data_IF_855747665905
#
_entry.id   IF_855747665905
#
_cell.length_a   1.000
_cell.length_b   1.000
_cell.length_c   1.000
_cell.angle_alpha   90.00
_cell.angle_beta   90.00
_cell.angle_gamma   90.00
#
_symmetry.space_group_name_H-M   'P 1'
#
loop_
_entity.id
_entity.type
_entity.pdbx_description
1 polymer ?
#
# COMPACT_ATOMS: atom_id res chain seq x y z
N UNK A 1 -16.28 13.68 3.73
CA UNK A 1 -16.48 14.21 5.32
C UNK A 1 -15.17 15.25 5.56
N UNK A 2 -14.12 14.65 4.96
CA UNK A 2 -12.91 15.47 5.52
C UNK A 2 -12.97 17.15 4.87
N UNK A 3 -13.15 17.16 3.49
CA UNK A 3 -13.87 18.05 3.08
C UNK A 3 -14.66 18.73 3.30
N UNK A 4 -16.21 18.37 4.03
CA UNK A 4 -17.03 18.79 4.47
C UNK A 4 -16.55 19.73 5.65
N UNK A 5 -16.02 19.18 6.23
CA UNK A 5 -15.84 19.70 7.93
C UNK A 5 -14.68 21.00 7.32
N UNK A 6 -13.94 21.28 6.29
CA UNK A 6 -13.57 22.27 5.99
C UNK A 6 -13.96 22.85 5.36
N UNK A 7 -15.32 22.92 4.93
CA UNK A 7 -16.10 24.05 4.19
C UNK A 7 -15.60 23.80 2.75
N UNK A 8 -14.67 22.97 2.30
CA UNK A 8 -13.92 22.63 0.96
C UNK A 8 -14.80 21.54 0.10
N UNK A 9 -15.60 22.13 -1.10
CA UNK A 9 -16.08 21.39 -2.12
C UNK A 9 -15.11 21.03 -3.42
N UNK A 10 -15.67 20.30 -4.17
CA UNK A 10 -15.14 19.58 -5.16
C UNK A 10 -14.55 21.06 -6.36
N UNK A 11 -15.30 21.69 -6.90
CA UNK A 11 -14.76 23.00 -7.27
C UNK A 11 -13.39 23.42 -7.02
N UNK A 12 -13.22 23.71 -5.94
CA UNK A 12 -11.88 24.05 -5.54
C UNK A 12 -10.57 23.62 -5.84
N UNK A 13 -10.76 21.78 -6.36
CA UNK A 13 -9.69 21.10 -6.89
C UNK A 13 -8.67 21.14 -5.87
N UNK A 14 -8.57 21.79 -5.13
CA UNK A 14 -7.61 21.17 -3.92
C UNK A 14 -7.36 19.48 -3.83
N UNK A 15 -5.94 19.32 -3.77
CA UNK A 15 -5.47 17.90 -3.42
C UNK A 15 -5.89 17.18 -1.89
N UNK A 16 -5.89 15.90 -2.73
CA UNK A 16 -6.82 15.23 -0.86
C UNK A 16 -5.71 15.20 -0.15
N UNK A 17 -4.64 15.36 -0.55
CA UNK A 17 -3.30 15.39 0.43
C UNK A 17 -3.19 16.73 1.28
N UNK A 18 -3.56 17.64 0.83
CA UNK A 18 -3.57 19.07 1.70
C UNK A 18 -4.59 19.36 2.59
N UNK A 19 -5.80 18.27 2.08
CA UNK A 19 -6.84 18.39 3.32
C UNK A 19 -6.45 17.88 4.16
N UNK A 20 -5.91 16.64 3.94
CA UNK A 20 -5.51 15.74 5.00
C UNK A 20 -4.46 15.96 6.16
N UNK A 21 -3.42 16.98 5.43
CA UNK A 21 -2.54 17.57 6.37
C UNK A 21 -3.09 19.40 6.88
N UNK A 22 -4.02 19.85 6.68
CA UNK A 22 -4.71 20.75 7.39
C UNK A 22 -5.77 20.36 8.57
N UNK A 23 -6.28 18.54 8.48
CA UNK A 23 -6.86 18.19 9.50
C UNK A 23 -5.56 17.42 10.15
N UNK A 24 -4.73 17.09 10.46
CA UNK A 24 -3.61 15.79 10.96
C UNK A 24 -4.08 14.49 10.97
N UNK A 25 -4.66 14.59 9.55
CA UNK A 25 -4.64 12.89 8.96
C UNK A 25 -3.69 12.70 8.33
N UNK A 26 -3.00 12.02 8.67
CA UNK A 26 -2.18 11.11 8.18
C UNK A 26 -1.80 10.78 6.40
N UNK A 27 -1.30 10.87 5.36
CA UNK A 27 -1.39 10.10 4.07
C UNK A 27 -1.42 8.61 3.94
N UNK A 28 -2.43 8.54 2.87
CA UNK A 28 -2.64 7.09 3.04
C UNK A 28 -1.68 6.13 2.39
N UNK A 29 -0.83 6.37 1.81
CA UNK A 29 0.62 5.74 1.27
C UNK A 29 1.33 5.39 2.99
N UNK A 30 1.38 6.22 3.77
CA UNK A 30 2.03 6.27 4.65
C UNK A 30 1.27 5.34 5.44
N UNK A 31 -0.35 5.05 5.96
CA UNK A 31 -0.83 4.05 6.20
C UNK A 31 -0.69 2.59 5.81
N UNK A 32 -0.40 2.43 4.64
CA UNK A 32 -0.05 1.78 3.66
C UNK A 32 1.04 0.70 4.06
N UNK A 33 2.22 1.68 3.86
CA UNK A 33 3.51 1.36 4.23
C UNK A 33 3.62 0.92 5.89
N UNK A 34 2.56 1.38 6.94
CA UNK A 34 3.15 1.16 7.94
C UNK A 34 2.25 -0.47 8.48
N UNK A 35 1.46 -0.51 7.86
CA UNK A 35 0.66 -2.09 7.42
C UNK A 35 1.66 -3.45 6.76
N UNK A 36 2.29 -2.48 6.03
CA UNK A 36 3.25 -3.50 5.13
C UNK A 36 4.32 -4.17 6.30
N UNK A 37 4.80 -2.75 6.81
CA UNK A 37 5.88 -3.00 8.04
C UNK A 37 5.35 -3.80 8.82
N UNK A 38 4.39 -3.48 9.49
CA UNK A 38 3.82 -4.93 10.63
C UNK A 38 3.47 -6.05 10.27
N UNK A 39 2.78 -6.19 8.90
CA UNK A 39 3.56 -7.23 8.27
C UNK A 39 4.59 -8.04 7.94
N UNK A 40 5.37 -7.05 7.28
CA UNK A 40 6.25 -8.01 7.32
C UNK A 40 7.45 -8.25 9.10
N UNK A 41 7.13 -7.36 9.73
CA UNK A 41 7.30 -7.50 11.38
C UNK A 41 6.69 -9.43 11.80
N UNK A 42 5.67 -9.60 11.75
CA UNK A 42 4.50 -10.26 11.69
C UNK A 42 5.65 -12.13 11.07
N UNK A 43 6.04 -11.59 9.45
CA UNK A 43 6.71 -12.62 9.00
C UNK A 43 7.98 -13.01 9.59
N UNK A 44 8.92 -12.24 10.15
CA UNK A 44 10.24 -12.10 10.71
C UNK A 44 9.96 -12.60 12.24
N UNK A 45 8.76 -12.97 12.71
CA UNK A 45 8.80 -13.34 14.32
C UNK A 45 8.40 -15.07 14.10
N UNK A 46 7.87 -15.70 13.08
CA UNK A 46 7.23 -16.82 12.55
C UNK A 46 8.27 -17.74 12.61
N UNK A 47 8.53 -19.03 12.78
CA UNK A 47 9.70 -19.69 13.13
C UNK A 47 9.86 -20.07 11.52
N UNK A 48 11.51 -20.29 11.17
CA UNK A 48 12.21 -20.23 9.74
C UNK A 48 11.21 -21.59 8.86
N UNK A 49 11.02 -22.43 9.77
CA UNK A 49 9.73 -23.99 8.86
C UNK A 49 8.77 -23.16 8.97
N UNK A 50 8.35 -22.00 8.66
CA UNK A 50 6.67 -21.81 8.88
C UNK A 50 6.84 -21.91 6.67
N UNK A 51 5.45 -21.91 6.10
CA UNK A 51 5.35 -21.90 4.96
C UNK A 51 5.65 -20.32 4.32
N UNK A 52 4.97 -19.44 5.39
CA UNK A 52 5.27 -17.95 4.85
C UNK A 52 6.66 -17.67 4.86
N UNK A 53 7.06 -17.59 5.55
CA UNK A 53 8.82 -17.24 6.00
C UNK A 53 9.69 -18.28 4.84
N UNK A 54 8.97 -19.51 5.06
CA UNK A 54 10.33 -19.99 3.72
C UNK A 54 10.06 -19.16 2.21
N UNK A 55 8.78 -18.73 2.11
CA UNK A 55 8.55 -17.99 0.66
C UNK A 55 9.27 -16.73 0.69
N UNK A 56 9.39 -16.20 2.15
CA UNK A 56 10.72 -15.01 2.00
C UNK A 56 12.02 -15.08 1.41
N UNK A 57 12.21 -16.44 1.86
CA UNK A 57 13.61 -16.86 1.37
C UNK A 57 13.80 -17.66 0.23
N UNK A 58 13.01 -17.68 -0.56
CA UNK A 58 12.87 -18.20 -2.30
C UNK A 58 14.07 -17.60 -3.05
N UNK A 59 15.03 -17.74 -3.40
CA UNK A 59 16.07 -17.13 -4.73
C UNK A 59 14.69 -16.49 -5.58
N UNK A 60 14.14 -15.33 -6.06
CA UNK A 60 13.34 -14.87 -7.14
C UNK A 60 14.75 -15.03 -8.31
N UNK A 61 14.65 -16.64 -8.66
CA UNK A 61 15.16 -16.36 -9.56
C UNK A 61 14.27 -15.94 -10.92
N UNK A 62 14.51 -15.02 -12.09
CA UNK A 62 14.43 -14.24 -12.85
C UNK A 62 13.45 -15.33 -13.88
N UNK A 63 11.94 -15.48 -13.34
CA UNK A 63 11.02 -16.11 -14.11
C UNK A 63 10.34 -14.91 -14.83
N UNK A 64 10.92 -15.17 -16.22
CA UNK A 64 10.23 -14.40 -16.95
C UNK A 64 8.88 -14.64 -17.36
N UNK A 65 8.48 -13.67 -16.11
CA UNK A 65 6.70 -13.73 -17.05
C UNK A 65 6.26 -13.65 -18.40
N UNK A 66 5.82 -14.44 -18.52
CA UNK A 66 5.06 -14.41 -20.01
C UNK A 66 4.21 -13.33 -20.33
N UNK A 67 4.07 -13.08 -21.77
CA UNK A 67 3.11 -11.56 -22.23
C UNK A 67 1.88 -12.65 -21.45
N UNK A 68 1.68 -11.60 -20.77
CA UNK A 68 -0.13 -11.37 -20.86
C UNK A 68 -1.16 -12.16 -21.74
N UNK A 69 -2.48 -11.93 -21.17
CA UNK A 69 -3.50 -12.14 -21.95
C UNK A 69 -3.35 -10.61 -23.30
N UNK A 70 -3.25 -11.33 -24.93
CA UNK A 70 -3.38 -10.14 -25.68
C UNK A 70 -4.60 -9.24 -25.83
N UNK A 71 -4.81 -8.00 -25.35
CA UNK A 71 -5.68 -6.82 -25.55
C UNK A 71 -6.47 -7.86 -26.93
N UNK A 72 -8.05 -7.92 -27.06
CA UNK A 72 -8.80 -8.26 -27.73
C UNK A 72 -8.91 -6.57 -28.33
N UNK A 73 -8.78 -5.99 -29.44
CA UNK A 73 -8.58 -5.52 -31.01
C UNK A 73 -10.09 -5.40 -30.69
#
# INVERSE_FOLDING_TARGET
MLRWMCGKTRKDRIRNIEIQRQVGVAPIDTKIREGRLRWFGHLQRRPTNAPTRKLDSIETVEIRRGRGRPKLT
#
